data_IF_359140493716
#
_entry.id   IF_359140493716
#
_cell.length_a   1.000
_cell.length_b   1.000
_cell.length_c   1.000
_cell.angle_alpha   90.00
_cell.angle_beta   90.00
_cell.angle_gamma   90.00
#
_symmetry.space_group_name_H-M   'P 1'
#
loop_
_entity.id
_entity.type
_entity.pdbx_description
1 polymer ?
#
# COMPACT_ATOMS: atom_id res chain seq x y z
N UNK A 1 -16.22 -12.42 24.42
CA UNK A 1 -16.48 -11.81 23.15
C UNK A 1 -16.79 -10.30 23.47
N UNK A 2 -16.27 -9.65 22.88
CA UNK A 2 -17.22 -8.14 23.07
C UNK A 2 -17.62 -7.94 22.44
N UNK A 3 -18.79 -6.86 23.09
CA UNK A 3 -19.75 -6.58 22.17
C UNK A 3 -19.87 -5.81 20.72
N UNK A 4 -19.04 -5.56 20.42
CA UNK A 4 -18.76 -5.11 19.02
C UNK A 4 -19.38 -5.82 17.98
N UNK A 5 -19.11 -7.70 17.85
CA UNK A 5 -19.46 -8.30 17.13
C UNK A 5 -20.93 -8.52 16.82
N UNK A 6 -21.76 -8.50 18.53
CA UNK A 6 -23.10 -8.67 18.25
C UNK A 6 -23.60 -7.38 17.77
N UNK A 7 -23.31 -5.91 18.05
CA UNK A 7 -24.04 -5.01 17.91
C UNK A 7 -23.98 -5.15 16.41
N UNK A 8 -22.45 -5.13 15.56
CA UNK A 8 -22.70 -5.34 14.22
C UNK A 8 -22.96 -6.43 13.52
N UNK A 9 -24.11 -7.38 13.89
CA UNK A 9 -23.92 -8.47 13.33
C UNK A 9 -22.98 -9.46 12.65
N UNK A 10 -21.80 -9.44 13.02
CA UNK A 10 -20.55 -9.86 12.38
C UNK A 10 -20.22 -11.23 13.10
N UNK A 11 -19.69 -11.97 12.18
CA UNK A 11 -19.34 -13.37 13.03
C UNK A 11 -17.37 -12.79 13.80
N UNK A 12 -17.51 -13.51 15.27
CA UNK A 12 -16.26 -13.57 15.76
C UNK A 12 -15.46 -14.58 15.12
N UNK A 13 -14.18 -13.77 15.00
CA UNK A 13 -13.35 -14.26 14.54
C UNK A 13 -11.98 -14.66 15.15
N UNK A 14 -11.62 -15.88 15.19
CA UNK A 14 -10.47 -16.24 15.69
C UNK A 14 -9.10 -16.17 14.69
N UNK A 15 -8.31 -15.46 13.93
CA UNK A 15 -7.76 -15.85 13.38
C UNK A 15 -6.06 -16.50 13.97
N UNK A 16 -5.70 -17.49 13.22
CA UNK A 16 -4.57 -18.43 13.15
C UNK A 16 -3.45 -18.30 12.40
N UNK A 17 -4.21 -17.56 11.20
CA UNK A 17 -3.75 -17.78 9.54
C UNK A 17 -2.24 -16.94 9.73
N UNK A 18 -2.32 -15.96 10.12
CA UNK A 18 -1.11 -14.63 10.31
C UNK A 18 -1.90 -13.50 9.70
N UNK A 19 -1.35 -12.79 8.62
CA UNK A 19 -2.06 -11.90 7.87
C UNK A 19 -2.82 -12.26 6.15
N UNK A 20 -4.04 -12.08 6.51
CA UNK A 20 -4.90 -12.35 5.24
C UNK A 20 -5.91 -11.39 5.42
N UNK A 21 -5.69 -10.34 4.03
CA UNK A 21 -6.75 -9.57 3.86
C UNK A 21 -8.01 -9.50 3.37
N UNK A 22 -8.77 -10.74 3.58
CA UNK A 22 -10.04 -11.19 3.88
C UNK A 22 -11.13 -11.16 5.19
N UNK A 23 -9.91 -11.21 6.04
CA UNK A 23 -10.32 -11.08 7.39
C UNK A 23 -9.89 -9.47 7.97
N UNK A 24 -9.51 -8.37 7.34
CA UNK A 24 -8.58 -7.42 7.81
C UNK A 24 -7.47 -7.35 7.77
N UNK A 25 -6.26 -8.32 7.36
CA UNK A 25 -5.16 -8.30 7.21
C UNK A 25 -4.56 -8.21 8.38
N UNK A 26 -4.30 -6.93 9.50
CA UNK A 26 -3.88 -7.39 10.76
C UNK A 26 -4.68 -6.40 11.65
N UNK A 27 -4.57 -6.82 12.93
CA UNK A 27 -5.12 -5.48 14.16
C UNK A 27 -4.27 -4.32 14.28
N UNK A 28 -4.75 -3.11 14.11
CA UNK A 28 -3.93 -1.94 14.43
C UNK A 28 -3.42 -1.74 15.69
N UNK A 29 -2.27 -1.54 15.93
CA UNK A 29 -1.93 -0.85 17.25
C UNK A 29 -2.63 0.33 17.62
N UNK A 30 -2.55 0.55 19.12
CA UNK A 30 -3.50 1.71 19.40
C UNK A 30 -2.72 3.02 19.51
N UNK A 31 -1.69 3.22 18.94
CA UNK A 31 -0.48 4.38 18.64
C UNK A 31 -0.93 4.49 16.97
N UNK A 32 -1.03 3.76 16.54
CA UNK A 32 -1.25 3.79 14.82
C UNK A 32 -2.45 4.20 14.89
N UNK A 33 -3.44 4.18 16.30
CA UNK A 33 -5.02 4.74 15.36
C UNK A 33 -4.88 5.92 15.91
N UNK A 34 -4.11 6.25 17.12
CA UNK A 34 -4.02 7.76 17.61
C UNK A 34 -3.39 8.44 16.21
N UNK A 35 -2.53 8.28 16.25
CA UNK A 35 -1.31 9.17 15.17
C UNK A 35 -2.45 9.31 14.31
N UNK A 36 -3.46 8.41 13.35
CA UNK A 36 -4.27 8.18 12.19
C UNK A 36 -5.72 9.70 12.35
N UNK A 37 -5.82 9.19 13.74
CA UNK A 37 -7.05 10.00 14.29
C UNK A 37 -6.68 11.48 14.23
N UNK A 38 -5.37 11.73 14.82
CA UNK A 38 -4.73 13.37 14.90
C UNK A 38 -4.69 13.80 13.24
N UNK A 39 -4.31 13.06 12.37
CA UNK A 39 -4.03 13.26 10.88
C UNK A 39 -6.02 13.58 10.07
N UNK A 40 -6.58 12.61 10.42
CA UNK A 40 -8.05 13.16 10.08
C UNK A 40 -8.74 14.28 10.36
N UNK A 41 -8.03 14.55 12.15
CA UNK A 41 -8.54 15.93 12.15
C UNK A 41 -7.95 17.10 12.09
N UNK A 42 -7.02 17.17 11.26
CA UNK A 42 -6.19 18.16 10.15
C UNK A 42 -6.18 18.06 8.86
N UNK A 43 -6.12 19.29 7.87
CA UNK A 43 -5.80 19.52 6.74
C UNK A 43 -3.99 19.43 6.63
N UNK A 44 -3.63 18.43 5.76
CA UNK A 44 -2.29 18.03 6.07
C UNK A 44 -1.90 18.07 3.90
N UNK A 45 -0.43 18.61 3.66
CA UNK A 45 -0.36 18.54 2.53
C UNK A 45 0.44 17.05 2.47
N UNK A 46 -0.39 16.27 1.41
CA UNK A 46 -0.06 14.54 1.05
C UNK A 46 1.62 14.51 1.06
N UNK A 47 1.79 15.37 -0.21
CA UNK A 47 3.14 14.92 -0.69
C UNK A 47 4.50 15.43 0.86
N UNK A 48 3.85 16.11 1.28
CA UNK A 48 5.34 16.05 2.65
C UNK A 48 4.97 15.35 3.43
N UNK A 49 3.63 14.74 3.75
CA UNK A 49 3.50 13.66 4.91
C UNK A 49 3.55 12.50 3.69
N UNK A 50 4.11 12.13 2.38
CA UNK A 50 4.86 10.99 1.93
C UNK A 50 6.28 11.10 2.35
N UNK A 51 6.76 12.26 1.79
CA UNK A 51 7.98 12.88 1.69
C UNK A 51 8.53 12.61 3.62
N UNK A 52 7.77 12.61 4.34
CA UNK A 52 8.34 12.26 6.12
C UNK A 52 8.26 11.04 6.15
N UNK A 53 7.34 9.85 5.72
CA UNK A 53 7.10 8.83 6.03
C UNK A 53 8.21 8.18 5.15
N UNK A 54 8.48 8.57 3.88
CA UNK A 54 9.54 8.25 2.82
C UNK A 54 10.80 8.20 3.41
N UNK A 55 11.14 9.11 4.04
CA UNK A 55 12.32 9.43 4.48
C UNK A 55 13.07 8.62 6.28
N UNK A 56 11.52 8.25 6.70
CA UNK A 56 11.42 7.32 7.82
C UNK A 56 11.49 6.13 7.79
N UNK A 57 11.05 5.33 6.49
CA UNK A 57 10.76 4.42 6.03
C UNK A 57 12.24 3.89 5.33
N UNK A 58 13.12 4.90 4.70
CA UNK A 58 14.30 4.04 3.89
C UNK A 58 15.33 4.32 4.95
N UNK A 59 15.20 5.11 5.83
CA UNK A 59 16.51 4.75 7.29
C UNK A 59 16.49 3.72 7.63
N UNK A 60 15.13 3.10 7.91
CA UNK A 60 14.89 1.22 8.62
C UNK A 60 15.30 0.16 7.60
N UNK A 61 15.29 0.68 6.43
CA UNK A 61 15.78 -0.34 5.46
C UNK A 61 16.77 -0.21 4.51
N UNK A 62 17.31 1.25 5.02
CA UNK A 62 18.74 1.21 4.30
C UNK A 62 17.84 1.53 2.51
N UNK A 63 17.42 1.97 2.15
CA UNK A 63 16.84 2.52 0.82
C UNK A 63 16.96 3.40 0.24
N UNK A 64 16.99 4.13 -0.59
CA UNK A 64 17.30 5.53 -1.09
C UNK A 64 16.00 6.40 -1.24
N UNK A 65 14.62 5.74 -1.04
CA UNK A 65 13.42 6.00 -0.75
C UNK A 65 12.57 5.23 0.00
N UNK A 66 11.30 5.76 -0.23
CA UNK A 66 10.12 4.34 0.36
C UNK A 66 8.93 5.22 -0.37
N UNK A 67 7.79 4.78 -0.61
CA UNK A 67 6.83 5.48 -1.04
C UNK A 67 5.63 4.05 -0.37
N UNK A 68 4.82 5.14 0.52
CA UNK A 68 3.24 4.20 1.27
C UNK A 68 2.13 4.06 0.29
N UNK A 69 1.80 3.39 -0.16
CA UNK A 69 0.45 2.69 -0.76
C UNK A 69 -0.38 2.30 -0.11
N UNK A 70 -1.82 2.22 -0.38
CA UNK A 70 -3.12 1.58 -0.26
C UNK A 70 -3.01 0.47 -0.49
N UNK A 71 -1.93 -0.86 -1.23
CA UNK A 71 -1.98 -2.14 -0.61
C UNK A 71 -0.39 -2.56 -1.23
N UNK A 72 -0.09 -4.09 -0.94
CA UNK A 72 0.89 -4.39 -1.90
C UNK A 72 1.01 -4.16 -3.33
N UNK A 73 -0.46 -4.35 -3.85
CA UNK A 73 -1.02 -4.69 -5.38
C UNK A 73 -0.96 -3.12 -6.13
N UNK A 74 -1.22 -2.21 -5.35
CA UNK A 74 -1.38 -0.54 -5.84
C UNK A 74 0.50 -0.51 -5.89
N UNK A 75 1.04 -1.09 -4.96
CA UNK A 75 2.82 -0.54 -4.65
C UNK A 75 3.65 -0.99 -6.45
N UNK A 76 3.31 -2.43 -6.24
CA UNK A 76 3.88 -3.23 -6.96
C UNK A 76 3.27 -2.47 -8.56
N UNK A 77 1.78 -1.92 -8.88
CA UNK A 77 1.47 -1.31 -9.76
C UNK A 77 2.49 0.05 -9.98
N UNK A 78 2.20 0.55 -9.12
CA UNK A 78 3.28 2.29 -9.14
C UNK A 78 4.65 1.51 -9.32
N UNK A 79 5.27 0.86 -8.82
CA UNK A 79 6.42 0.58 -9.64
C UNK A 79 6.99 0.05 -10.82
N UNK A 80 6.02 -0.37 -11.18
CA UNK A 80 6.00 -0.88 -12.69
C UNK A 80 6.03 0.14 -13.82
N UNK A 81 4.54 1.29 -12.94
CA UNK A 81 4.54 2.13 -13.53
C UNK A 81 5.92 3.48 -13.94
N UNK A 82 6.44 3.25 -12.96
CA UNK A 82 7.53 4.28 -12.39
C UNK A 82 8.37 3.56 -13.37
N UNK A 83 8.85 2.80 -13.45
CA UNK A 83 10.30 2.27 -14.41
C UNK A 83 9.67 2.27 -15.88
N UNK A 84 8.17 2.00 -16.48
CA UNK A 84 8.23 2.41 -17.89
C UNK A 84 8.43 3.72 -18.03
N UNK A 85 7.55 4.80 -16.86
CA UNK A 85 7.42 6.07 -17.20
C UNK A 85 8.98 7.03 -17.05
N UNK A 86 9.83 6.80 -15.78
CA UNK A 86 10.99 7.80 -15.02
C UNK A 86 10.30 9.26 -14.86
N UNK A 87 10.77 9.68 -15.22
CA UNK A 87 10.28 11.09 -14.91
C UNK A 87 9.76 11.88 -16.13
N UNK A 88 9.11 11.41 -17.14
CA UNK A 88 8.83 11.66 -18.27
C UNK A 88 7.53 11.78 -17.92
N UNK A 89 6.60 13.10 -17.73
CA UNK A 89 5.48 13.51 -17.70
C UNK A 89 4.30 13.25 -18.24
N UNK A 90 4.52 13.25 -20.02
CA UNK A 90 3.67 12.55 -20.71
C UNK A 90 3.57 11.50 -20.65
N UNK A 91 4.48 10.61 -20.19
CA UNK A 91 4.18 9.31 -20.37
C UNK A 91 3.49 8.99 -19.18
N UNK A 92 3.62 9.48 -17.95
CA UNK A 92 2.84 9.38 -17.08
C UNK A 92 1.18 9.27 -17.75
N UNK A 93 1.19 10.66 -18.01
CA UNK A 93 0.05 11.15 -18.87
C UNK A 93 -0.93 10.06 -19.71
N UNK A 94 0.26 9.49 -20.67
CA UNK A 94 -0.41 8.14 -21.30
C UNK A 94 -1.24 7.18 -20.80
N UNK A 95 -0.43 6.36 -19.49
CA UNK A 95 -0.74 5.60 -19.04
C UNK A 95 -2.12 5.26 -18.93
N UNK A 96 -2.79 4.27 -18.70
CA UNK A 96 -2.34 2.91 -19.17
C UNK A 96 -2.22 2.78 -20.41
N UNK A 97 -1.85 3.51 -21.36
CA UNK A 97 -1.51 3.01 -22.84
C UNK A 97 -0.08 3.12 -22.81
N UNK A 98 0.00 1.85 -23.10
CA UNK A 98 1.69 1.74 -22.80
C UNK A 98 2.72 1.56 -24.40
N UNK A 99 1.66 2.35 -25.27
CA UNK A 99 2.89 2.56 -26.63
C UNK A 99 4.13 3.24 -26.50
N UNK A 100 4.64 2.41 -27.00
CA UNK A 100 5.65 3.13 -27.07
C UNK A 100 6.50 3.14 -26.00
N UNK A 101 6.07 2.58 -24.36
CA UNK A 101 7.41 2.26 -23.23
C UNK A 101 7.14 0.45 -23.19
N UNK A 102 8.49 0.89 -22.20
CA UNK A 102 8.88 -1.06 -21.85
C UNK A 102 7.93 -1.76 -21.47
N UNK A 103 7.29 -2.49 -21.78
CA UNK A 103 5.79 -2.87 -20.71
C UNK A 103 6.19 -4.54 -20.41
N UNK A 104 7.41 -4.70 -20.86
CA UNK A 104 7.71 -6.38 -20.35
C UNK A 104 7.72 -6.41 -18.44
N UNK A 105 7.27 -7.49 -17.93
CA UNK A 105 7.41 -7.79 -16.47
C UNK A 105 8.00 -9.08 -16.36
N UNK A 106 9.67 -9.75 -16.49
CA UNK A 106 9.92 -11.07 -15.89
C UNK A 106 9.39 -11.47 -14.51
N UNK A 107 8.72 -12.66 -14.50
CA UNK A 107 8.35 -13.30 -13.21
C UNK A 107 8.24 -14.33 -13.32
N UNK A 108 9.02 -14.63 -11.81
CA UNK A 108 9.46 -16.26 -12.06
C UNK A 108 8.07 -16.97 -11.98
N UNK A 109 7.69 -18.55 -12.79
CA UNK A 109 6.52 -19.21 -13.17
C UNK A 109 5.96 -19.71 -11.66
N UNK A 110 7.03 -20.03 -10.42
CA UNK A 110 6.44 -19.90 -9.45
C UNK A 110 5.49 -19.27 -8.35
N UNK A 111 5.94 -17.72 -8.69
CA UNK A 111 5.27 -16.50 -8.44
C UNK A 111 3.82 -16.49 -8.76
N UNK A 112 3.63 -17.35 -10.29
CA UNK A 112 2.31 -16.76 -10.79
C UNK A 112 1.39 -17.28 -9.87
N UNK A 113 0.37 -16.31 -9.51
CA UNK A 113 -0.90 -16.93 -8.40
C UNK A 113 -1.77 -15.87 -8.55
N UNK A 114 -3.27 -16.70 -8.75
CA UNK A 114 -4.80 -15.69 -8.85
C UNK A 114 -5.06 -15.25 -8.30
N UNK A 115 -4.23 -14.32 -6.90
CA UNK A 115 -4.42 -13.69 -6.13
C UNK A 115 -3.66 -12.48 -5.91
N UNK A 116 -4.28 -11.11 -6.43
CA UNK A 116 -4.10 -10.13 -6.80
C UNK A 116 -5.05 -9.45 -7.92
#
# INVERSE_FOLDING_TARGET
MTNFYKQNKLTPIINVSGFMTKIGASITNQKSIEAANKIFQNFVNIDELQAIASKRISKCFKTESAVITASAAGGLTESVASMMTGNNLDKVYQLPNTKNMKDRVLIQKGHLTNYG
#
